data_IF_013368016905
#
_entry.id   IF_013368016905
#
_cell.length_a   1.000
_cell.length_b   1.000
_cell.length_c   1.000
_cell.angle_alpha   90.00
_cell.angle_beta   90.00
_cell.angle_gamma   90.00
#
_symmetry.space_group_name_H-M   'P 1'
#
loop_
_entity.id
_entity.type
_entity.pdbx_description
1 polymer ?
#
# COMPACT_ATOMS: atom_id res chain seq x y z
N UNK A 1 21.72 46.06 -2.63
CA UNK A 1 21.75 46.01 -0.93
C UNK A 1 22.81 47.18 0.03
N UNK A 2 21.68 47.50 1.06
CA UNK A 2 22.83 48.22 2.07
C UNK A 2 23.78 47.50 2.76
N UNK A 3 24.63 47.45 2.98
CA UNK A 3 26.21 46.75 3.95
C UNK A 3 25.38 46.58 5.18
N UNK A 4 24.74 47.56 6.25
CA UNK A 4 23.97 47.59 7.11
C UNK A 4 23.14 46.23 6.89
N UNK A 5 21.94 46.27 5.80
CA UNK A 5 21.18 45.18 5.84
C UNK A 5 21.63 43.92 5.40
N UNK A 6 23.03 43.60 4.69
CA UNK A 6 23.35 42.52 4.60
C UNK A 6 24.31 41.39 5.94
N UNK A 7 24.84 42.94 6.54
CA UNK A 7 25.19 42.54 7.76
C UNK A 7 24.27 42.08 9.02
N UNK A 8 23.11 42.38 8.86
CA UNK A 8 21.72 42.50 9.78
C UNK A 8 21.53 40.48 9.35
N UNK A 9 21.55 40.55 8.02
CA UNK A 9 21.16 38.88 7.28
C UNK A 9 22.04 38.01 8.33
N UNK A 10 23.07 37.99 7.58
CA UNK A 10 24.13 37.50 7.88
C UNK A 10 24.25 37.11 9.22
N UNK A 11 24.36 37.68 10.40
CA UNK A 11 24.10 37.93 11.71
C UNK A 11 23.16 37.03 11.97
N UNK A 12 21.51 36.90 11.68
CA UNK A 12 20.67 36.56 12.10
C UNK A 12 20.77 34.50 11.22
N UNK A 13 21.27 34.13 9.82
CA UNK A 13 22.10 33.09 9.58
C UNK A 13 22.76 32.46 10.75
N UNK A 14 24.04 32.83 11.16
CA UNK A 14 24.49 32.64 12.15
C UNK A 14 24.00 32.17 13.48
N UNK A 15 23.33 32.50 13.54
CA UNK A 15 22.37 32.88 15.22
C UNK A 15 21.64 31.69 14.99
N UNK A 16 20.82 31.55 14.06
CA UNK A 16 19.97 30.44 13.44
C UNK A 16 20.81 28.70 13.33
N UNK A 17 22.02 29.31 12.81
CA UNK A 17 22.58 27.66 12.57
C UNK A 17 23.19 27.62 14.07
N UNK A 18 23.38 28.34 14.84
CA UNK A 18 24.30 28.12 16.27
C UNK A 18 23.05 27.32 17.31
N UNK A 19 21.63 27.14 16.71
CA UNK A 19 20.94 26.80 17.97
C UNK A 19 20.47 25.39 17.00
N UNK A 20 21.20 24.84 16.04
CA UNK A 20 20.77 23.84 15.26
C UNK A 20 22.85 23.07 15.57
N UNK A 21 23.78 23.52 15.94
CA UNK A 21 25.01 23.08 15.85
C UNK A 21 25.84 23.69 16.92
N UNK A 22 26.61 22.63 17.75
CA UNK A 22 27.59 23.53 18.88
C UNK A 22 28.96 24.03 17.88
N UNK A 23 29.01 23.72 16.61
CA UNK A 23 30.35 24.39 16.30
C UNK A 23 30.23 24.17 14.60
N UNK A 24 30.55 25.16 14.07
CA UNK A 24 30.65 25.48 12.90
C UNK A 24 32.21 25.42 12.28
N UNK A 25 33.17 24.50 11.62
CA UNK A 25 34.10 24.65 11.42
C UNK A 25 34.07 25.98 10.33
N UNK A 26 34.85 26.96 10.92
CA UNK A 26 35.23 27.90 10.44
C UNK A 26 35.93 27.90 8.22
N UNK A 27 36.33 26.80 8.11
CA UNK A 27 36.67 25.82 6.58
C UNK A 27 35.82 25.77 5.88
N UNK A 28 34.83 25.12 6.49
CA UNK A 28 33.40 25.17 6.16
C UNK A 28 32.14 26.07 5.39
N UNK A 29 32.69 27.51 6.58
CA UNK A 29 31.95 28.48 6.09
C UNK A 29 32.94 28.98 5.17
N UNK A 30 33.68 29.16 5.15
CA UNK A 30 34.73 30.08 4.07
C UNK A 30 34.65 29.32 3.09
N UNK A 31 34.43 28.26 2.74
CA UNK A 31 34.25 27.40 1.26
C UNK A 31 32.81 27.77 0.42
N UNK A 32 32.00 27.65 1.65
CA UNK A 32 30.18 28.13 0.99
C UNK A 32 30.38 29.60 0.83
N UNK A 33 30.90 30.64 1.52
CA UNK A 33 31.29 32.13 1.51
C UNK A 33 31.92 32.38 0.06
N UNK A 34 33.19 31.45 -0.09
CA UNK A 34 33.71 31.36 -1.66
C UNK A 34 33.08 30.73 -2.38
N UNK A 35 32.25 29.87 -2.41
CA UNK A 35 31.50 29.16 -3.50
C UNK A 35 30.83 30.12 -3.39
N UNK A 36 29.74 30.88 -2.52
CA UNK A 36 28.48 32.05 -3.12
C UNK A 36 29.14 33.40 -3.68
N UNK A 37 30.19 33.73 -3.22
CA UNK A 37 31.12 34.87 -3.72
C UNK A 37 32.11 34.41 -5.37
N UNK A 38 32.16 32.74 -6.10
CA UNK A 38 32.25 32.40 -6.94
C UNK A 38 31.30 32.26 -7.85
N UNK A 39 30.05 32.15 -7.00
CA UNK A 39 29.05 31.70 -7.84
C UNK A 39 28.30 32.65 -7.95
N UNK A 40 28.65 34.01 -6.95
CA UNK A 40 27.97 35.22 -6.95
C UNK A 40 27.37 35.44 -8.70
N UNK A 41 26.09 35.81 -9.03
CA UNK A 41 26.04 35.98 -10.49
C UNK A 41 26.56 36.60 -11.01
N UNK A 42 27.69 36.16 -11.70
CA UNK A 42 28.28 37.38 -12.90
C UNK A 42 26.82 37.51 -13.87
N UNK A 43 26.48 38.94 -14.22
CA UNK A 43 25.35 39.01 -14.54
C UNK A 43 24.34 38.09 -15.38
N UNK A 44 23.57 37.39 -14.88
CA UNK A 44 22.86 36.19 -15.50
C UNK A 44 22.10 37.03 -16.41
N UNK A 45 22.39 36.64 -17.71
CA UNK A 45 21.75 37.72 -19.10
C UNK A 45 19.88 37.31 -18.75
N UNK A 46 19.34 38.06 -18.93
CA UNK A 46 17.66 37.55 -19.31
C UNK A 46 17.75 36.59 -19.65
N UNK A 47 17.93 36.04 -21.11
CA UNK A 47 18.05 34.84 -21.34
C UNK A 47 18.25 33.15 -20.63
N UNK A 48 19.52 33.58 -19.57
CA UNK A 48 19.70 32.21 -18.95
C UNK A 48 18.67 32.48 -17.95
N UNK A 49 18.29 33.81 -17.07
CA UNK A 49 16.96 33.47 -16.02
C UNK A 49 15.55 33.02 -16.72
N UNK A 50 15.39 33.44 -18.06
CA UNK A 50 14.47 32.47 -18.46
C UNK A 50 14.38 31.16 -18.38
N UNK A 51 15.27 30.38 -19.29
CA UNK A 51 15.95 29.14 -19.41
C UNK A 51 15.93 28.25 -17.80
N UNK A 52 16.22 29.06 -16.76
CA UNK A 52 16.56 28.80 -15.64
C UNK A 52 14.76 28.69 -15.13
N UNK A 53 14.62 30.21 -15.33
CA UNK A 53 12.73 29.94 -14.87
C UNK A 53 11.95 28.18 -15.11
N UNK A 54 12.14 28.19 -16.65
CA UNK A 54 11.80 26.82 -17.73
C UNK A 54 11.95 25.87 -17.36
N UNK A 55 13.01 25.55 -16.76
CA UNK A 55 14.13 23.97 -16.22
C UNK A 55 12.77 23.97 -15.03
N UNK A 56 12.68 25.15 -14.34
CA UNK A 56 12.21 25.22 -12.90
C UNK A 56 10.63 24.30 -13.20
N UNK A 57 9.92 25.25 -14.10
CA UNK A 57 8.69 24.83 -14.53
C UNK A 57 8.57 23.54 -14.82
N UNK A 58 9.80 23.22 -15.81
CA UNK A 58 9.79 21.66 -15.77
C UNK A 58 9.19 20.42 -14.85
N UNK A 59 10.24 21.24 -14.07
CA UNK A 59 10.94 19.76 -13.00
C UNK A 59 9.50 20.37 -11.79
N UNK A 60 8.89 21.13 -11.75
CA UNK A 60 7.58 21.06 -11.10
C UNK A 60 6.73 20.16 -11.46
N UNK A 61 6.63 20.98 -12.80
CA UNK A 61 5.40 19.91 -13.06
C UNK A 61 5.41 18.70 -13.61
N UNK A 62 6.68 17.96 -14.04
CA UNK A 62 6.93 16.84 -13.70
C UNK A 62 6.30 15.85 -12.50
N UNK A 63 7.00 16.81 -11.26
CA UNK A 63 7.38 16.31 -9.74
C UNK A 63 5.31 15.86 -9.92
N UNK A 64 4.79 17.00 -10.25
CA UNK A 64 3.41 17.17 -9.74
C UNK A 64 2.45 16.08 -10.58
N UNK A 65 2.96 15.84 -12.06
CA UNK A 65 2.33 14.40 -12.91
C UNK A 65 3.09 13.45 -12.06
N UNK A 66 3.98 13.22 -11.65
CA UNK A 66 4.60 11.98 -11.10
C UNK A 66 4.11 11.74 -9.54
N UNK A 67 3.69 12.48 -8.75
CA UNK A 67 3.03 12.42 -7.33
C UNK A 67 1.45 12.09 -8.16
N UNK A 68 0.61 12.46 -8.91
CA UNK A 68 0.00 12.58 -9.31
C UNK A 68 -0.57 10.92 -10.33
N UNK A 69 0.20 10.23 -10.40
CA UNK A 69 0.07 9.06 -11.28
C UNK A 69 0.46 8.08 -10.00
N UNK A 70 1.46 8.40 -9.24
CA UNK A 70 1.92 7.85 -8.16
C UNK A 70 -0.02 7.26 -7.29
N UNK A 71 -0.19 8.33 -6.81
CA UNK A 71 -1.69 8.33 -6.37
C UNK A 71 -3.02 7.69 -6.92
N UNK A 72 -2.93 7.50 -7.99
CA UNK A 72 -3.70 7.02 -9.01
C UNK A 72 -3.41 5.69 -9.19
N UNK A 73 -2.21 5.21 -9.24
CA UNK A 73 -1.64 3.78 -9.52
C UNK A 73 -2.15 3.43 -7.74
N UNK A 74 -1.71 4.04 -6.98
CA UNK A 74 -2.25 3.77 -5.48
C UNK A 74 -3.48 3.11 -5.23
N UNK A 75 -4.51 3.80 -5.74
CA UNK A 75 -5.93 3.93 -5.97
C UNK A 75 -5.99 2.91 -6.76
N UNK A 76 -5.90 2.72 -7.77
CA UNK A 76 -5.97 1.49 -8.82
C UNK A 76 -5.71 0.19 -8.52
N UNK A 77 -4.48 0.04 -6.98
CA UNK A 77 -4.08 -1.09 -6.68
C UNK A 77 -4.97 -1.37 -5.75
N UNK A 78 -5.37 -0.73 -4.69
CA UNK A 78 -6.29 -0.99 -3.81
C UNK A 78 -7.98 -1.22 -4.23
N UNK A 79 -8.74 -0.94 -5.62
CA UNK A 79 -9.56 -1.22 -5.73
C UNK A 79 -9.33 -2.66 -6.65
N UNK A 80 -8.43 -2.72 -7.20
CA UNK A 80 -7.99 -4.09 -7.68
C UNK A 80 -7.97 -5.38 -6.81
N UNK A 81 -7.53 -5.04 -5.37
CA UNK A 81 -7.40 -5.79 -4.45
C UNK A 81 -8.92 -5.63 -3.53
N UNK A 82 -9.54 -4.91 -3.41
CA UNK A 82 -11.18 -5.25 -3.12
C UNK A 82 -11.87 -5.72 -4.06
N UNK A 83 -11.59 -5.64 -5.47
CA UNK A 83 -12.84 -6.37 -6.22
C UNK A 83 -12.00 -7.91 -6.48
N UNK A 84 -10.38 -8.19 -5.98
CA UNK A 84 -10.41 -9.60 -5.97
C UNK A 84 -10.81 -10.61 -4.61
N UNK A 85 -10.83 -9.53 -3.29
CA UNK A 85 -11.57 -9.86 -2.11
C UNK A 85 -12.97 -10.26 -2.23
N UNK A 86 -13.74 -9.36 -2.44
CA UNK A 86 -14.71 -9.85 -3.47
C UNK A 86 -15.30 -11.24 -4.10
N UNK A 87 -14.38 -10.94 -5.00
CA UNK A 87 -14.47 -12.08 -6.35
C UNK A 87 -13.92 -13.51 -5.44
N UNK A 88 -13.34 -13.65 -4.93
CA UNK A 88 -12.61 -14.33 -3.75
C UNK A 88 -13.96 -14.92 -2.53
N UNK A 89 -14.54 -14.17 -2.13
CA UNK A 89 -15.59 -14.19 -0.91
C UNK A 89 -16.55 -14.65 -2.19
N UNK A 90 -17.17 -13.87 -3.03
CA UNK A 90 -18.34 -14.53 -4.13
C UNK A 90 -18.44 -16.10 -4.27
N UNK A 91 -17.05 -16.36 -4.82
CA UNK A 91 -16.92 -17.84 -5.18
C UNK A 91 -16.86 -18.88 -4.62
N UNK A 92 -16.47 -18.65 -3.14
CA UNK A 92 -16.84 -19.67 -1.93
C UNK A 92 -18.22 -19.58 -1.49
N UNK A 93 -18.52 -18.58 -1.05
CA UNK A 93 -19.95 -17.93 -0.60
C UNK A 93 -21.07 -18.38 -1.43
N UNK A 94 -20.47 -18.23 -2.60
CA UNK A 94 -21.86 -18.95 -4.05
C UNK A 94 -21.81 -20.41 -3.58
N UNK A 95 -20.46 -20.77 -3.39
CA UNK A 95 -20.83 -22.19 -3.82
C UNK A 95 -21.11 -23.32 -2.32
N UNK A 96 -20.63 -22.19 -1.24
CA UNK A 96 -21.49 -22.63 -0.13
C UNK A 96 -22.75 -22.52 0.66
N UNK A 97 -23.18 -21.66 -0.38
CA UNK A 97 -25.15 -21.33 -0.48
C UNK A 97 -25.43 -22.81 -1.31
N UNK A 98 -24.91 -22.55 -2.36
CA UNK A 98 -25.46 -23.46 -3.54
C UNK A 98 -25.50 -25.28 -2.82
N UNK A 99 -24.30 -25.49 -2.35
CA UNK A 99 -23.90 -26.99 -1.45
C UNK A 99 -24.75 -26.87 -0.12
N UNK A 100 -25.25 -26.01 0.32
CA UNK A 100 -26.13 -26.21 1.60
C UNK A 100 -27.15 -25.99 1.34
N UNK A 101 -27.79 -25.20 -0.12
CA UNK A 101 -29.32 -25.73 -0.48
C UNK A 101 -29.88 -26.97 -1.19
N UNK A 102 -28.33 -27.47 -1.66
CA UNK A 102 -28.74 -28.97 -1.41
C UNK A 102 -28.71 -29.97 -0.98
N UNK A 103 -27.62 -29.90 0.24
CA UNK A 103 -28.00 -30.47 1.44
C UNK A 103 -29.46 -30.75 2.07
N UNK A 104 -29.88 -29.47 1.93
CA UNK A 104 -31.22 -28.86 2.59
C UNK A 104 -32.37 -30.44 1.92
N UNK A 105 -32.69 -30.34 0.50
CA UNK A 105 -33.03 -31.55 0.13
C UNK A 105 -32.66 -32.36 -0.06
N UNK A 106 -31.40 -32.86 0.17
CA UNK A 106 -30.89 -34.19 0.74
C UNK A 106 -31.67 -34.71 2.02
N UNK A 107 -31.67 -33.57 2.87
CA UNK A 107 -32.40 -34.58 4.50
C UNK A 107 -33.76 -35.36 3.84
N UNK A 108 -34.73 -34.99 2.37
CA UNK A 108 -35.96 -35.52 2.24
C UNK A 108 -35.80 -37.08 1.62
N UNK A 109 -34.77 -37.10 1.39
CA UNK A 109 -34.84 -38.00 0.07
C UNK A 109 -33.33 -39.05 0.58
N UNK A 110 -32.41 -38.55 1.26
CA UNK A 110 -31.18 -39.31 0.83
C UNK A 110 -30.45 -39.02 1.99
N UNK A 111 -30.77 -39.17 3.12
CA UNK A 111 -29.92 -39.16 4.25
C UNK A 111 -28.55 -39.37 5.02
N UNK A 112 -28.50 -40.25 4.22
CA UNK A 112 -27.01 -41.19 4.79
C UNK A 112 -25.95 -40.57 3.80
N UNK A 113 -26.15 -39.53 2.65
CA UNK A 113 -25.50 -39.28 1.86
C UNK A 113 -24.79 -37.74 2.13
N UNK A 114 -25.53 -37.05 3.47
CA UNK A 114 -25.43 -35.61 4.15
C UNK A 114 -23.80 -35.07 4.57
N UNK A 115 -23.11 -36.11 4.93
CA UNK A 115 -22.12 -36.24 5.53
C UNK A 115 -20.95 -36.62 4.04
N UNK A 116 -21.12 -37.09 3.00
CA UNK A 116 -20.34 -36.99 2.08
C UNK A 116 -20.02 -34.87 1.38
N UNK A 117 -21.43 -34.52 1.17
CA UNK A 117 -20.98 -33.14 0.67
C UNK A 117 -21.29 -31.97 2.03
N UNK A 118 -21.50 -32.74 3.04
CA UNK A 118 -21.18 -31.56 4.41
C UNK A 118 -19.57 -31.63 4.40
N UNK A 119 -18.66 -32.64 4.11
CA UNK A 119 -17.60 -32.29 4.29
C UNK A 119 -16.76 -31.51 2.54
N UNK A 120 -17.17 -31.54 1.70
CA UNK A 120 -16.90 -30.73 0.83
C UNK A 120 -17.64 -28.98 1.32
N UNK A 121 -18.35 -28.52 1.83
CA UNK A 121 -19.12 -27.54 2.08
C UNK A 121 -18.42 -26.76 3.36
N UNK A 122 -17.29 -27.75 4.34
CA UNK A 122 -16.44 -27.35 4.99
C UNK A 122 -15.21 -26.73 4.58
N UNK A 123 -14.65 -27.35 3.67
CA UNK A 123 -13.71 -26.49 2.41
C UNK A 123 -14.20 -25.11 2.39
N UNK A 124 -15.48 -24.99 1.50
CA UNK A 124 -15.97 -23.48 1.17
C UNK A 124 -16.12 -22.50 2.38
N UNK A 125 -16.48 -22.87 3.24
CA UNK A 125 -16.90 -21.97 4.21
C UNK A 125 -15.84 -21.81 4.97
N UNK A 126 -14.38 -22.37 5.05
CA UNK A 126 -13.25 -22.41 5.67
C UNK A 126 -12.51 -20.68 4.64
N UNK A 127 -12.96 -21.60 3.38
CA UNK A 127 -12.07 -20.25 1.98
C UNK A 127 -13.19 -19.37 2.39
N UNK A 128 -14.23 -18.89 2.87
CA UNK A 128 -15.07 -18.13 3.07
C UNK A 128 -14.33 -17.37 4.06
N UNK A 129 -14.07 -17.98 5.08
CA UNK A 129 -13.34 -17.36 6.64
C UNK A 129 -11.97 -16.82 6.22
N UNK A 130 -11.29 -17.46 5.85
CA UNK A 130 -10.22 -16.87 5.37
C UNK A 130 -10.27 -15.51 4.63
N UNK A 131 -10.79 -15.64 3.47
CA UNK A 131 -11.03 -13.94 2.77
C UNK A 131 -11.77 -13.00 3.55
N UNK A 132 -12.65 -13.04 4.34
CA UNK A 132 -12.86 -12.60 5.59
C UNK A 132 -11.79 -11.78 6.56
N UNK A 133 -11.15 -13.25 6.92
CA UNK A 133 -10.01 -12.49 7.88
C UNK A 133 -8.81 -12.01 7.19
N UNK A 134 -8.56 -12.28 5.89
CA UNK A 134 -7.61 -11.03 4.80
C UNK A 134 -7.96 -9.54 4.98
N UNK A 135 -9.40 -9.81 4.38
CA UNK A 135 -10.07 -8.40 4.53
C UNK A 135 -9.96 -7.39 6.27
N UNK A 136 -10.19 -8.24 7.27
CA UNK A 136 -9.46 -7.56 8.30
C UNK A 136 -8.31 -7.48 8.40
N UNK A 137 -7.51 -7.78 8.28
CA UNK A 137 -6.07 -8.31 8.93
C UNK A 137 -5.37 -7.11 7.38
N UNK A 138 -6.10 -7.10 6.26
CA UNK A 138 -5.30 -5.82 5.17
C UNK A 138 -5.99 -4.09 5.95
N UNK A 139 -7.41 -4.50 6.54
CA UNK A 139 -7.30 -3.00 7.70
C UNK A 139 -6.58 -2.46 8.79
N UNK A 140 -5.96 -3.48 9.45
CA UNK A 140 -4.57 -3.64 10.47
C UNK A 140 -3.69 -3.32 10.04
N UNK A 141 -3.58 -4.01 9.03
CA UNK A 141 -1.42 -3.42 8.40
C UNK A 141 -1.93 -1.79 8.04
N UNK A 142 -3.17 -1.21 7.31
CA UNK A 142 -3.21 -0.10 6.84
C UNK A 142 -3.10 0.43 8.25
N UNK A 143 -3.96 0.30 8.84
CA UNK A 143 -4.39 1.29 10.58
C UNK A 143 -2.36 1.10 11.38
N UNK A 144 -1.67 0.28 11.02
CA UNK A 144 -0.22 -0.01 11.62
C UNK A 144 0.64 0.83 10.91
N UNK A 145 0.72 0.86 9.39
CA UNK A 145 1.45 1.87 8.75
C UNK A 145 1.07 3.33 8.90
N UNK A 146 0.02 3.66 9.02
CA UNK A 146 -0.33 4.87 9.43
C UNK A 146 0.65 5.36 10.47
N UNK A 147 1.25 4.61 11.32
CA UNK A 147 2.20 5.59 12.22
C UNK A 147 3.72 5.53 12.18
N UNK A 148 4.39 6.53 12.84
CA UNK A 148 5.67 6.78 12.24
C UNK A 148 6.85 5.36 13.04
N UNK A 149 6.38 5.17 13.92
CA UNK A 149 7.03 4.22 14.60
C UNK A 149 7.69 2.86 13.55
N UNK A 150 8.63 2.97 13.96
CA UNK A 150 9.52 1.66 13.37
C UNK A 150 9.05 0.31 13.40
N UNK A 151 8.44 -0.35 14.86
CA UNK A 151 7.95 -0.87 15.18
C UNK A 151 6.78 -1.77 14.92
N UNK A 152 5.64 -0.58 14.44
CA UNK A 152 4.46 -0.58 13.84
C UNK A 152 4.92 -0.91 12.60
N UNK A 153 5.23 -0.08 11.95
CA UNK A 153 5.76 -0.57 10.43
C UNK A 153 5.83 -2.08 10.00
N UNK A 154 7.09 -2.65 11.39
CA UNK A 154 6.99 -3.69 11.04
C UNK A 154 5.91 -4.92 11.20
N UNK A 155 5.15 -4.59 12.67
CA UNK A 155 3.84 -4.84 12.79
C UNK A 155 2.66 -4.79 11.67
N UNK A 156 2.33 -4.28 10.86
CA UNK A 156 2.03 -3.45 9.46
C UNK A 156 2.30 -4.81 8.55
N UNK A 157 3.66 -4.63 8.24
CA UNK A 157 4.31 -5.69 7.68
C UNK A 157 3.80 -7.04 7.83
N UNK A 158 3.68 -7.94 9.13
CA UNK A 158 3.86 -8.97 9.40
C UNK A 158 2.22 -9.40 8.98
N UNK A 159 1.51 -8.09 9.53
CA UNK A 159 -0.64 -8.31 9.00
C UNK A 159 -0.59 -8.63 7.28
N UNK A 160 0.73 -7.63 6.64
CA UNK A 160 -0.23 -7.70 5.35
C UNK A 160 0.55 -9.06 4.66
N UNK A 161 1.69 -9.66 5.40
CA UNK A 161 2.00 -11.25 4.56
C UNK A 161 0.59 -11.73 5.08
N UNK A 162 0.15 -12.00 6.50
CA UNK A 162 -0.72 -12.72 6.77
C UNK A 162 -1.70 -12.81 5.44
N UNK A 163 -2.84 -11.75 5.83
CA UNK A 163 -3.25 -11.35 4.39
C UNK A 163 -3.31 -11.95 3.16
N UNK A 164 -1.99 -11.67 2.57
CA UNK A 164 -1.98 -12.38 1.51
C UNK A 164 -1.93 -13.82 1.38
N UNK A 165 -1.15 -14.71 2.51
CA UNK A 165 -1.45 -15.78 2.46
C UNK A 165 -2.74 -16.48 2.73
N UNK A 166 -3.15 -15.72 3.95
CA UNK A 166 -4.89 -16.05 3.94
C UNK A 166 -5.72 -16.04 2.36
N UNK A 167 -5.49 -14.81 2.05
CA UNK A 167 -6.38 -14.56 0.84
C UNK A 167 -5.73 -15.64 -0.35
N UNK A 168 -4.59 -16.11 -0.71
CA UNK A 168 -3.49 -17.49 -1.68
C UNK A 168 -4.93 -18.72 -1.46
N UNK A 169 -4.50 -18.69 0.09
CA UNK A 169 -5.01 -20.19 0.25
C UNK A 169 -6.60 -20.36 0.35
N UNK A 170 -7.72 -19.28 0.23
CA UNK A 170 -8.81 -19.28 -0.17
C UNK A 170 -9.25 -19.78 -1.37
N UNK A 171 -8.25 -19.27 -2.26
CA UNK A 171 -8.29 -20.00 -3.60
C UNK A 171 -8.23 -21.64 -3.88
N UNK A 172 -6.99 -21.73 -2.65
CA UNK A 172 -7.05 -23.79 -2.16
C UNK A 172 -7.87 -24.01 -1.85
N UNK A 173 -8.44 -23.67 -0.71
CA UNK A 173 -9.66 -24.43 -0.62
C UNK A 173 -11.08 -24.31 -1.39
N UNK A 174 -11.09 -23.34 -1.92
CA UNK A 174 -11.80 -23.26 -3.21
C UNK A 174 -11.56 -24.12 -4.35
N UNK A 175 -10.74 -25.01 -4.70
CA UNK A 175 -10.34 -25.72 -5.73
C UNK A 175 -10.53 -27.01 -4.93
N UNK A 176 -10.17 -27.24 -4.00
CA UNK A 176 -9.98 -28.30 -2.95
C UNK A 176 -11.80 -28.82 -2.61
N UNK A 177 -12.10 -27.91 -2.39
CA UNK A 177 -14.01 -28.15 -2.22
C UNK A 177 -14.68 -28.61 -3.29
N UNK A 178 -14.76 -27.65 -4.44
CA UNK A 178 -14.94 -28.54 -5.87
C UNK A 178 -14.87 -29.80 -6.23
N UNK A 179 -13.56 -30.13 -6.02
CA UNK A 179 -12.70 -31.56 -6.29
C UNK A 179 -14.06 -32.45 -5.10
N UNK A 180 -13.64 -32.39 -4.01
CA UNK A 180 -14.42 -32.92 -3.00
C UNK A 180 -16.52 -32.83 -3.22
N UNK A 181 -16.61 -31.71 -3.38
CA UNK A 181 -18.04 -32.09 -4.06
C UNK A 181 -18.45 -32.83 -5.53
N UNK A 182 -17.24 -32.40 -6.77
CA UNK A 182 -17.56 -33.10 -7.72
C UNK A 182 -17.38 -34.55 -7.89
N UNK A 183 -16.73 -35.10 -6.71
CA UNK A 183 -16.88 -36.62 -6.67
C UNK A 183 -17.62 -37.09 -5.24
N UNK A 184 -18.02 -36.10 -5.12
CA UNK A 184 -19.89 -36.89 -4.17
C UNK A 184 -20.70 -36.91 -4.80
N UNK A 185 -20.80 -35.68 -6.08
CA UNK A 185 -21.64 -36.02 -7.35
C UNK A 185 -21.65 -37.02 -8.03
N UNK A 186 -20.30 -37.55 -8.40
CA UNK A 186 -20.14 -38.96 -9.27
C UNK A 186 -20.63 -39.79 -8.11
N UNK A 187 -20.31 -39.61 -7.11
CA UNK A 187 -20.79 -41.22 -5.94
C UNK A 187 -22.48 -41.11 -6.21
N UNK A 188 -22.45 -40.14 -6.49
CA UNK A 188 -24.24 -39.87 -6.21
C UNK A 188 -25.44 -40.50 -7.50
N UNK A 189 -24.69 -39.85 -8.27
CA UNK A 189 -25.17 -40.65 -9.90
C UNK A 189 -25.14 -42.57 -9.90
#
# INVERSE_FOLDING_TARGET
MSVKAFAAQLLNSIKEIRVNSESIPCDNLINYLEQVVASAPGDMTPDQIEHLKAQLQIMVEQTKNNHASQLEMFRTVIQSGQNAVKTALLMNGGASVALLAFIGKLTEAQQIRIPVFAEALTFFVIGVFAIVVTAGMTYLSQWFYAASEQWKRKTGFAFNIISIVLGLSSYGFFVWGMRKAYLAFLGFA
#
